data_IF_318065354596
#
_entry.id   IF_318065354596
#
_cell.length_a   1.000
_cell.length_b   1.000
_cell.length_c   1.000
_cell.angle_alpha   90.00
_cell.angle_beta   90.00
_cell.angle_gamma   90.00
#
_symmetry.space_group_name_H-M   'P 1'
#
loop_
_entity.id
_entity.type
_entity.pdbx_description
1 polymer ?
#
# COMPACT_ATOMS: atom_id res chain seq x y z
N UNK A 1 -13.48 -13.88 -6.92
CA UNK A 1 -14.80 -14.97 -5.98
C UNK A 1 -15.06 -16.39 -6.37
N UNK A 2 -15.78 -16.59 -7.33
CA UNK A 2 -15.38 -17.65 -8.09
C UNK A 2 -14.22 -18.02 -8.72
N UNK A 3 -13.46 -17.53 -8.83
CA UNK A 3 -12.24 -17.44 -9.43
C UNK A 3 -11.61 -17.89 -8.54
N UNK A 4 -11.64 -17.73 -7.61
CA UNK A 4 -10.50 -17.72 -5.93
C UNK A 4 -10.82 -18.88 -5.29
N UNK A 5 -12.48 -19.22 -5.28
CA UNK A 5 -12.31 -20.59 -5.22
C UNK A 5 -12.62 -21.93 -5.70
N UNK A 6 -12.31 -21.58 -7.18
CA UNK A 6 -12.36 -22.63 -8.23
C UNK A 6 -10.73 -22.37 -9.06
N UNK A 7 -9.58 -21.90 -8.38
CA UNK A 7 -8.66 -21.34 -9.10
C UNK A 7 -8.03 -22.33 -9.52
N UNK A 8 -7.72 -23.63 -8.98
CA UNK A 8 -7.51 -24.56 -9.36
C UNK A 8 -7.67 -26.04 -9.76
N UNK A 9 -8.56 -25.25 -10.77
CA UNK A 9 -10.18 -26.27 -11.61
C UNK A 9 -9.46 -25.96 -12.98
N UNK A 10 -10.44 -26.48 -13.66
CA UNK A 10 -10.29 -25.77 -15.19
C UNK A 10 -11.66 -25.67 -15.78
N UNK A 11 -12.79 -25.49 -14.48
CA UNK A 11 -13.94 -25.13 -14.83
C UNK A 11 -13.96 -22.95 -14.71
N UNK A 12 -13.20 -22.55 -14.49
CA UNK A 12 -12.38 -21.10 -14.23
C UNK A 12 -11.78 -20.38 -15.81
N UNK A 13 -11.31 -21.61 -16.40
CA UNK A 13 -10.49 -21.11 -17.32
C UNK A 13 -9.16 -20.63 -16.80
N UNK A 14 -8.29 -20.11 -18.34
CA UNK A 14 -6.89 -19.80 -17.85
C UNK A 14 -7.27 -18.48 -17.42
N UNK A 15 -7.93 -17.97 -17.95
CA UNK A 15 -7.90 -16.32 -17.13
C UNK A 15 -9.00 -16.03 -15.80
N UNK A 16 -9.81 -17.47 -15.62
CA UNK A 16 -9.93 -17.30 -13.94
C UNK A 16 -8.88 -17.39 -13.01
N UNK A 17 -8.14 -19.34 -13.90
CA UNK A 17 -7.10 -19.22 -12.77
C UNK A 17 -5.90 -18.13 -12.34
N UNK A 18 -5.62 -17.73 -13.60
CA UNK A 18 -4.53 -16.09 -13.47
C UNK A 18 -5.24 -15.24 -12.19
N UNK A 19 -6.59 -14.87 -12.53
CA UNK A 19 -7.55 -14.26 -11.72
C UNK A 19 -7.68 -14.62 -10.04
N UNK A 20 -7.63 -16.15 -10.22
CA UNK A 20 -7.55 -16.77 -8.59
C UNK A 20 -6.39 -17.05 -7.83
N UNK A 21 -5.51 -17.04 -8.41
CA UNK A 21 -3.82 -16.65 -8.13
C UNK A 21 -3.70 -15.29 -7.63
N UNK A 22 -3.87 -14.21 -8.34
CA UNK A 22 -3.81 -13.06 -8.26
C UNK A 22 -4.73 -12.56 -7.09
N UNK A 23 -5.74 -13.17 -6.62
CA UNK A 23 -6.68 -12.95 -5.62
C UNK A 23 -5.86 -13.04 -4.21
N UNK A 24 -5.10 -14.35 -4.47
CA UNK A 24 -4.63 -15.14 -3.36
C UNK A 24 -3.12 -14.58 -2.84
N UNK A 25 -2.38 -14.15 -4.17
CA UNK A 25 -1.18 -13.38 -3.82
C UNK A 25 -1.26 -12.06 -2.99
N UNK A 26 -2.30 -11.51 -3.61
CA UNK A 26 -2.47 -10.08 -3.05
C UNK A 26 -3.32 -10.27 -1.79
N UNK A 27 -4.07 -10.94 -1.23
CA UNK A 27 -5.30 -11.13 -0.37
C UNK A 27 -5.14 -12.24 0.34
N UNK A 28 -4.24 -13.30 0.25
CA UNK A 28 -3.94 -14.57 0.85
C UNK A 28 -5.31 -15.10 1.31
N UNK A 29 -5.29 -15.71 2.63
CA UNK A 29 -6.67 -16.33 2.86
C UNK A 29 -7.75 -15.34 3.56
N UNK A 30 -7.48 -14.20 3.66
CA UNK A 30 -8.63 -12.98 3.52
C UNK A 30 -9.43 -12.69 2.13
N UNK A 31 -8.47 -13.37 1.28
CA UNK A 31 -9.32 -13.76 -0.36
C UNK A 31 -10.73 -14.02 0.05
N UNK A 32 -10.94 -15.29 0.73
CA UNK A 32 -12.32 -16.41 0.86
C UNK A 32 -12.81 -15.72 1.90
N UNK A 33 -12.82 -14.86 2.81
CA UNK A 33 -13.41 -14.22 3.66
C UNK A 33 -14.47 -13.08 2.90
N UNK A 34 -13.38 -12.17 2.29
CA UNK A 34 -13.72 -11.42 1.33
C UNK A 34 -15.06 -11.98 -0.07
N UNK A 35 -14.83 -13.08 -0.21
CA UNK A 35 -15.51 -14.20 -0.94
C UNK A 35 -16.85 -14.57 -0.51
N UNK A 36 -17.10 -14.89 0.42
CA UNK A 36 -18.12 -14.71 1.40
C UNK A 36 -19.24 -13.45 1.79
N UNK A 37 -18.35 -12.19 1.93
CA UNK A 37 -18.88 -11.10 1.75
C UNK A 37 -19.59 -10.43 0.52
N UNK A 38 -19.66 -11.33 -0.63
CA UNK A 38 -19.95 -10.91 -1.71
C UNK A 38 -21.28 -12.08 -1.71
N UNK A 39 -20.64 -13.13 -1.91
CA UNK A 39 -21.33 -14.75 -2.48
C UNK A 39 -22.70 -14.41 -1.48
N UNK A 40 -23.00 -14.13 0.06
CA UNK A 40 -23.57 -14.44 1.25
C UNK A 40 -25.05 -13.18 0.74
N UNK A 41 -24.65 -12.10 0.51
CA UNK A 41 -25.89 -10.96 0.21
C UNK A 41 -26.35 -11.54 -1.62
N UNK A 42 -25.12 -11.98 -2.29
CA UNK A 42 -25.75 -12.16 -3.54
C UNK A 42 -26.60 -12.86 -3.44
N UNK A 43 -26.78 -14.46 -2.51
CA UNK A 43 -27.24 -15.08 -2.48
C UNK A 43 -28.42 -15.23 -2.18
N UNK A 44 -28.84 -13.82 -1.14
CA UNK A 44 -29.81 -13.56 -0.32
C UNK A 44 -31.00 -12.93 -1.51
N UNK A 45 -29.72 -12.24 -2.08
CA UNK A 45 -30.45 -11.16 -3.25
C UNK A 45 -31.19 -12.06 -4.52
N UNK A 46 -30.61 -13.44 -4.80
CA UNK A 46 -30.71 -14.32 -6.00
C UNK A 46 -32.40 -14.97 -5.09
N UNK A 47 -32.23 -15.39 -4.00
CA UNK A 47 -33.08 -16.38 -3.30
C UNK A 47 -34.36 -15.76 -2.69
N UNK A 48 -34.08 -13.91 -2.26
CA UNK A 48 -35.19 -13.41 -2.25
C UNK A 48 -35.53 -12.30 -2.69
N UNK A 49 -36.47 -12.16 -3.94
CA UNK A 49 -36.73 -11.05 -4.59
C UNK A 49 -37.82 -9.86 -4.35
N UNK A 50 -38.24 -10.62 -3.32
CA UNK A 50 -39.11 -9.71 -2.01
C UNK A 50 -38.40 -8.28 -1.49
N UNK A 51 -36.75 -8.90 -1.00
CA UNK A 51 -36.25 -8.19 -0.18
C UNK A 51 -35.45 -7.07 -0.92
N UNK A 52 -35.68 -6.78 -2.26
CA UNK A 52 -34.96 -5.59 -3.31
C UNK A 52 -34.97 -4.34 -2.83
N UNK A 53 -36.15 -4.05 -2.60
CA UNK A 53 -36.60 -2.77 -2.03
C UNK A 53 -35.89 -2.87 -0.60
N UNK A 54 -35.33 -3.65 0.27
CA UNK A 54 -34.35 -3.18 1.37
C UNK A 54 -32.96 -2.87 0.91
N UNK A 55 -32.75 -2.13 0.72
CA UNK A 55 -31.16 -2.26 0.46
C UNK A 55 -30.42 -2.17 1.49
N UNK A 56 -30.77 -1.40 3.18
CA UNK A 56 -30.32 -1.54 4.04
C UNK A 56 -29.13 -2.72 4.16
N UNK A 57 -29.92 -4.17 4.32
CA UNK A 57 -28.94 -4.57 4.89
C UNK A 57 -27.52 -5.18 4.12
N UNK A 58 -27.79 -4.76 2.68
CA UNK A 58 -26.60 -5.07 1.40
C UNK A 58 -25.63 -4.38 1.81
N UNK A 59 -25.75 -2.71 2.11
CA UNK A 59 -24.75 -1.74 2.04
C UNK A 59 -23.86 -2.37 3.35
N UNK A 60 -24.61 -2.33 4.36
CA UNK A 60 -24.03 -3.21 5.87
C UNK A 60 -22.63 -4.25 5.43
N UNK A 61 -23.13 -4.94 4.73
CA UNK A 61 -22.16 -6.12 3.76
C UNK A 61 -20.91 -5.54 2.68
N UNK A 62 -21.64 -4.25 2.09
CA UNK A 62 -20.43 -3.59 1.23
C UNK A 62 -19.65 -2.92 2.56
N UNK A 63 -20.31 -2.57 3.32
CA UNK A 63 -19.48 -1.62 4.40
C UNK A 63 -18.49 -2.84 5.27
N UNK A 64 -18.59 -3.56 5.55
CA UNK A 64 -17.52 -4.99 5.85
C UNK A 64 -16.43 -5.02 5.05
N UNK A 65 -17.04 -5.74 3.65
CA UNK A 65 -16.19 -5.76 2.61
C UNK A 65 -15.11 -4.25 2.41
N UNK A 66 -15.13 -3.28 1.94
CA UNK A 66 -14.59 -2.12 2.14
C UNK A 66 -13.68 -2.06 3.21
N UNK A 67 -14.32 -2.00 4.12
CA UNK A 67 -13.47 -2.11 5.65
C UNK A 67 -12.53 -2.88 5.60
N UNK A 68 -12.77 -4.17 5.53
CA UNK A 68 -11.61 -5.52 5.57
C UNK A 68 -10.78 -5.36 4.38
N UNK A 69 -11.23 -4.83 3.44
CA UNK A 69 -10.13 -4.26 2.06
C UNK A 69 -9.09 -3.10 2.04
N UNK A 70 -9.85 -2.13 3.30
CA UNK A 70 -8.64 -1.25 3.66
C UNK A 70 -8.21 -1.80 4.97
N UNK A 71 -8.26 -2.51 6.21
CA UNK A 71 -7.40 -3.00 6.76
C UNK A 71 -6.67 -4.04 6.45
N UNK A 72 -6.47 -4.54 5.98
CA UNK A 72 -5.55 -5.72 5.01
C UNK A 72 -4.34 -4.77 4.44
N UNK A 73 -5.01 -3.79 3.76
CA UNK A 73 -3.86 -3.12 3.17
C UNK A 73 -3.05 -2.06 4.12
N UNK A 74 -3.28 -1.47 5.72
CA UNK A 74 -2.87 -1.35 6.53
C UNK A 74 -1.63 -2.59 7.26
N UNK A 75 -2.80 -3.32 7.60
CA UNK A 75 -2.05 -4.59 8.18
C UNK A 75 -0.92 -5.32 7.77
N UNK A 76 -1.14 -5.19 6.19
CA UNK A 76 -0.02 -6.08 5.48
C UNK A 76 0.59 -4.89 4.39
N UNK A 77 2.23 -4.89 4.95
CA UNK A 77 2.77 -3.48 4.46
C UNK A 77 2.77 -4.49 2.58
N UNK A 78 2.19 -3.71 1.85
CA UNK A 78 2.32 -3.83 0.61
C UNK A 78 2.99 -3.02 0.04
N UNK A 79 4.30 -3.54 -0.92
CA UNK A 79 4.95 -2.46 -1.28
C UNK A 79 4.96 -1.00 -1.78
N UNK A 80 3.15 -1.15 -1.92
CA UNK A 80 2.92 0.44 -3.09
C UNK A 80 2.42 1.08 -1.46
N UNK A 81 1.95 0.61 -0.51
CA UNK A 81 1.49 1.41 0.81
C UNK A 81 2.41 2.54 1.06
N UNK A 82 4.00 1.80 1.35
CA UNK A 82 4.70 2.53 1.59
C UNK A 82 5.02 3.70 1.35
N UNK A 83 4.37 4.42 -0.23
CA UNK A 83 4.82 5.91 -0.58
C UNK A 83 3.60 6.36 -0.13
N UNK A 84 2.32 5.71 0.18
CA UNK A 84 0.99 6.58 0.59
C UNK A 84 1.33 7.13 2.27
N UNK A 85 1.65 6.25 2.94
CA UNK A 85 2.07 6.62 4.64
C UNK A 85 3.26 7.74 4.39
N UNK A 86 4.13 7.95 3.29
CA UNK A 86 4.97 8.97 3.09
C UNK A 86 4.79 10.24 2.79
N UNK A 87 2.99 9.88 2.45
CA UNK A 87 2.33 11.12 2.09
C UNK A 87 1.33 11.77 3.24
N UNK A 88 0.91 10.86 3.91
CA UNK A 88 0.32 11.27 5.17
C UNK A 88 0.75 12.20 6.29
N UNK A 89 2.01 11.99 6.18
CA UNK A 89 2.76 12.38 7.38
C UNK A 89 4.59 13.48 7.27
N UNK A 90 4.19 14.66 6.07
CA UNK A 90 5.04 15.32 6.33
C UNK A 90 6.47 15.45 5.84
N UNK A 91 6.67 14.44 4.96
CA UNK A 91 8.33 14.83 4.06
C UNK A 91 7.99 15.77 2.67
N UNK A 92 8.77 17.02 2.73
CA UNK A 92 8.92 17.50 1.76
C UNK A 92 9.67 16.70 0.27
N UNK A 93 9.08 16.75 -0.48
CA UNK A 93 9.66 16.37 -2.22
C UNK A 93 11.17 16.17 -1.83
N UNK A 94 11.58 14.91 -2.31
CA UNK A 94 13.15 14.81 -1.91
C UNK A 94 13.68 15.49 -2.67
N UNK A 95 14.68 16.77 -2.99
CA UNK A 95 15.15 17.42 -3.45
C UNK A 95 16.11 16.81 -4.48
N UNK A 96 16.08 17.05 -5.57
CA UNK A 96 17.31 16.32 -6.53
C UNK A 96 18.99 16.42 -5.39
N UNK A 97 19.24 15.27 -5.43
CA UNK A 97 20.85 14.81 -4.40
C UNK A 97 21.73 15.43 -5.44
N UNK A 98 22.62 16.29 -4.63
CA UNK A 98 23.80 16.60 -6.07
C UNK A 98 24.67 15.72 -6.13
N UNK A 99 25.38 15.51 -7.72
CA UNK A 99 26.04 14.89 -7.68
C UNK A 99 27.40 14.49 -7.19
N UNK A 100 28.01 15.80 -6.47
CA UNK A 100 29.03 15.94 -5.63
C UNK A 100 28.54 15.22 -4.32
N UNK A 101 27.64 14.98 -3.45
CA UNK A 101 27.34 14.35 -2.88
C UNK A 101 27.02 12.46 -2.71
N UNK A 102 26.52 12.40 -3.52
CA UNK A 102 26.97 10.88 -4.41
C UNK A 102 27.57 9.80 -4.26
N UNK A 103 28.75 10.47 -3.99
CA UNK A 103 30.51 9.64 -3.70
C UNK A 103 31.10 9.87 -2.42
N UNK A 104 30.43 10.24 -1.43
CA UNK A 104 30.25 10.56 -0.31
C UNK A 104 30.22 9.70 0.51
N UNK A 105 30.97 9.05 1.35
CA UNK A 105 29.83 7.40 2.21
C UNK A 105 30.27 7.30 3.50
N UNK A 106 31.04 8.24 3.93
CA UNK A 106 31.73 8.50 5.49
C UNK A 106 31.25 9.84 5.80
N UNK A 107 30.89 10.47 7.12
CA UNK A 107 30.56 11.23 7.44
C UNK A 107 31.41 12.60 7.59
N UNK A 108 32.67 12.25 7.72
CA UNK A 108 33.89 12.96 7.84
C UNK A 108 34.14 13.64 5.93
N UNK A 109 33.73 12.82 4.93
CA UNK A 109 33.09 13.29 3.88
C UNK A 109 32.40 14.12 3.27
N UNK A 110 31.07 13.87 4.11
CA UNK A 110 30.08 14.53 3.99
C UNK A 110 29.89 15.78 4.35
N UNK A 111 30.73 16.31 5.78
CA UNK A 111 30.82 17.32 6.39
C UNK A 111 31.89 18.38 5.75
N UNK A 112 32.85 17.79 4.99
CA UNK A 112 34.07 18.37 4.09
C UNK A 112 33.30 18.67 2.62
N UNK A 113 32.50 17.91 2.54
CA UNK A 113 32.22 18.35 1.07
C UNK A 113 31.04 19.41 0.82
N UNK A 114 29.97 19.11 2.84
CA UNK A 114 29.49 20.50 2.97
C UNK A 114 29.99 22.18 3.12
N UNK A 115 31.70 22.10 3.61
CA UNK A 115 31.98 22.82 3.70
C UNK A 115 32.45 23.33 2.51
N UNK A 116 32.88 22.65 1.51
CA UNK A 116 33.49 22.95 0.34
C UNK A 116 32.35 23.57 -0.58
N UNK A 117 30.83 23.02 -0.46
CA UNK A 117 30.48 23.72 -1.03
C UNK A 117 29.01 24.74 -0.75
N UNK A 118 29.77 25.27 0.14
CA UNK A 118 28.76 26.40 1.14
C UNK A 118 29.34 28.03 0.57
N UNK A 119 27.98 28.74 0.38
CA UNK A 119 28.34 30.24 -0.18
C UNK A 119 28.96 31.14 0.99
N UNK A 120 29.86 30.41 1.82
CA UNK A 120 30.50 31.25 2.92
C UNK A 120 31.16 30.35 3.72
N UNK A 121 31.85 30.98 4.85
CA UNK A 121 32.35 29.82 5.84
C UNK A 121 31.68 29.84 6.89
N UNK A 122 31.30 28.37 6.85
CA UNK A 122 30.08 27.32 8.48
C UNK A 122 31.19 27.36 9.18
N UNK A 123 30.63 27.87 10.79
CA UNK A 123 31.01 27.65 12.01
C UNK A 123 30.89 25.99 12.17
N UNK A 124 31.72 25.13 12.66
CA UNK A 124 31.75 23.71 13.37
C UNK A 124 30.06 23.46 13.28
N UNK A 125 29.71 24.33 14.86
CA UNK A 125 28.28 23.95 14.68
C UNK A 125 27.31 23.62 13.92
N UNK A 126 27.59 24.72 12.97
CA UNK A 126 26.19 24.62 12.28
C UNK A 126 26.60 23.58 11.02
N UNK A 127 27.44 23.07 10.87
CA UNK A 127 27.90 22.04 9.87
C UNK A 127 27.23 20.59 10.60
N UNK A 128 27.66 20.99 11.28
CA UNK A 128 26.79 19.51 12.90
C UNK A 128 25.20 19.65 12.30
N UNK A 129 24.68 20.68 12.20
CA UNK A 129 23.16 21.06 11.86
C UNK A 129 22.49 20.72 10.57
N UNK A 130 23.38 20.80 9.82
CA UNK A 130 22.73 20.42 7.95
C UNK A 130 23.06 19.35 8.30
N UNK A 131 24.02 18.25 8.46
CA UNK A 131 24.22 17.05 8.47
C UNK A 131 23.24 15.92 8.97
N UNK A 132 22.75 16.50 10.48
CA UNK A 132 21.09 15.91 11.04
C UNK A 132 20.28 16.29 10.08
N UNK A 133 20.27 17.09 9.10
CA UNK A 133 19.06 17.32 8.10
C UNK A 133 19.08 16.39 6.88
N UNK A 134 20.48 15.98 6.66
CA UNK A 134 20.64 15.52 5.43
C UNK A 134 20.66 13.85 5.69
N UNK A 135 20.59 12.97 6.59
CA UNK A 135 20.69 12.18 7.23
C UNK A 135 19.10 11.63 7.98
#
# INVERSE_FOLDING_TARGET
>A
MFCTIFHSTELVGVLGGAIGEWNLDTFGYVAYINSLFILLPLYNFYRYPDLKSKFDPYIGWLLLLISTLVFQSLAFDNKATKATLLLLGRSPVPAVEPEWFSQLHSESEIKKGLIAHADGPLKPVDVEKQYQQVT
#
